data_IF_644952739675
#
_entry.id   IF_644952739675
#
_cell.length_a   1.000
_cell.length_b   1.000
_cell.length_c   1.000
_cell.angle_alpha   90.00
_cell.angle_beta   90.00
_cell.angle_gamma   90.00
#
_symmetry.space_group_name_H-M   'P 1'
#
loop_
_entity.id
_entity.type
_entity.pdbx_description
1 polymer ?
#
# COMPACT_ATOMS: atom_id res chain seq x y z
N UNK A 1 27.43 -22.48 6.32
CA UNK A 1 27.97 -20.83 5.71
C UNK A 1 26.94 -19.90 5.46
N UNK A 2 26.20 -19.35 6.60
CA UNK A 2 25.26 -18.38 6.06
C UNK A 2 25.39 -17.01 5.38
N UNK A 3 25.07 -16.47 4.10
CA UNK A 3 25.21 -15.45 3.17
C UNK A 3 24.01 -14.64 4.08
N UNK A 4 24.76 -13.54 4.65
CA UNK A 4 24.22 -12.28 4.92
C UNK A 4 23.36 -12.03 4.26
N UNK A 5 22.15 -11.62 4.15
CA UNK A 5 21.24 -11.54 3.01
C UNK A 5 21.43 -9.89 3.28
N UNK A 6 21.90 -9.19 2.87
CA UNK A 6 22.34 -7.85 2.99
C UNK A 6 21.57 -7.12 2.19
N UNK A 7 20.11 -7.43 2.02
CA UNK A 7 19.35 -6.18 2.08
C UNK A 7 18.87 -4.82 2.37
N UNK A 8 19.91 -4.28 1.82
CA UNK A 8 19.72 -2.69 1.99
C UNK A 8 18.11 -2.77 1.05
N UNK A 9 17.10 -2.65 2.03
CA UNK A 9 15.86 -2.12 1.37
C UNK A 9 15.93 -0.85 2.09
N UNK A 10 16.42 -0.29 0.64
CA UNK A 10 15.96 1.14 0.98
C UNK A 10 14.73 1.20 0.54
N UNK A 11 14.10 1.69 1.85
CA UNK A 11 12.66 1.58 2.04
C UNK A 11 11.51 2.22 1.36
N UNK A 12 11.91 2.10 -0.36
CA UNK A 12 11.27 2.90 -1.17
C UNK A 12 9.67 2.34 -1.38
N UNK A 13 8.46 2.98 -0.33
CA UNK A 13 7.40 2.68 0.63
C UNK A 13 6.55 2.25 -0.90
N UNK A 14 6.23 1.31 -1.34
CA UNK A 14 5.88 1.22 -2.55
C UNK A 14 4.83 1.63 -2.49
N UNK A 15 4.62 2.67 -3.72
CA UNK A 15 2.99 3.50 -3.28
C UNK A 15 2.11 1.82 -3.74
N UNK A 16 0.77 2.00 -2.96
CA UNK A 16 -0.07 1.37 -2.92
C UNK A 16 -1.33 2.28 -3.65
N UNK A 17 -1.89 1.40 -4.49
CA UNK A 17 -2.70 2.26 -5.44
C UNK A 17 -4.36 1.37 -5.27
N UNK A 18 -5.04 2.19 -4.78
CA UNK A 18 -6.82 1.58 -4.81
C UNK A 18 -7.14 0.97 -6.13
N UNK A 19 -7.64 -0.62 -6.02
CA UNK A 19 -7.99 -1.31 -6.86
C UNK A 19 -9.12 -0.74 -7.85
N UNK A 20 -10.20 -0.16 -6.96
CA UNK A 20 -10.99 0.52 -7.40
C UNK A 20 -11.80 1.84 -8.08
N UNK A 21 -10.78 2.56 -7.37
CA UNK A 21 -10.27 4.34 -7.80
C UNK A 21 -9.06 4.50 -8.35
N UNK A 22 -7.98 3.90 -8.31
CA UNK A 22 -6.80 4.17 -8.21
C UNK A 22 -5.96 5.30 -8.01
N UNK A 23 -6.94 5.41 -6.66
CA UNK A 23 -6.14 6.47 -5.64
C UNK A 23 -4.65 6.39 -4.96
N UNK A 24 -4.03 6.80 -4.56
CA UNK A 24 -2.55 6.16 -4.03
C UNK A 24 -3.32 6.42 -2.53
N UNK A 25 -2.89 5.04 -1.90
CA UNK A 25 -2.92 4.43 -0.62
C UNK A 25 -2.27 4.94 0.56
N UNK A 26 -2.01 6.26 0.56
CA UNK A 26 -0.59 6.43 1.70
C UNK A 26 -0.51 6.38 3.05
N UNK A 27 -1.98 5.48 3.72
CA UNK A 27 -1.69 5.16 4.82
C UNK A 27 -1.97 3.63 5.10
N UNK A 28 -0.78 2.41 5.41
CA UNK A 28 -0.37 1.61 5.51
C UNK A 28 -0.59 0.64 6.51
N UNK A 29 -1.81 1.17 7.56
CA UNK A 29 -2.49 0.59 8.38
C UNK A 29 -3.17 -0.68 8.14
N UNK A 30 -3.60 -0.64 6.74
CA UNK A 30 -4.24 -2.22 6.35
C UNK A 30 -3.10 -2.90 5.26
N UNK A 31 -2.63 -3.64 5.89
CA UNK A 31 -1.65 -3.98 4.74
C UNK A 31 -2.15 -4.83 4.01
N UNK A 32 -3.56 -5.46 4.30
CA UNK A 32 -4.17 -6.79 3.21
C UNK A 32 -5.01 -6.21 2.34
N UNK A 33 -5.51 -5.11 2.14
CA UNK A 33 -6.32 -4.24 1.51
C UNK A 33 -5.79 -3.37 0.48
N UNK A 34 -6.44 -3.54 -1.04
CA UNK A 34 -5.86 -2.57 -1.60
C UNK A 34 -6.91 -1.82 -1.99
N UNK A 35 -7.83 -1.51 -1.32
CA UNK A 35 -8.52 -0.27 -1.63
C UNK A 35 -8.14 1.05 -0.57
N UNK A 36 -8.43 1.97 -0.66
CA UNK A 36 -8.41 3.23 -0.12
C UNK A 36 -9.98 3.37 0.95
N UNK A 37 -9.47 4.39 1.64
CA UNK A 37 -10.38 4.20 3.02
C UNK A 37 -11.96 4.75 2.32
N UNK A 38 -12.15 5.58 1.16
CA UNK A 38 -13.58 5.62 0.78
C UNK A 38 -13.73 4.51 0.04
N UNK A 39 -13.31 4.21 -0.78
CA UNK A 39 -13.67 2.84 -1.43
C UNK A 39 -14.31 1.64 -0.03
N UNK A 40 -13.45 1.58 0.55
CA UNK A 40 -13.37 0.64 1.80
C UNK A 40 -14.63 1.40 2.91
N UNK A 41 -15.18 2.19 2.48
CA UNK A 41 -16.38 2.63 3.51
C UNK A 41 -17.45 2.74 2.48
N UNK A 42 -17.47 2.71 1.22
CA UNK A 42 -18.80 3.04 0.36
C UNK A 42 -19.01 4.19 0.27
N UNK A 43 -18.16 5.04 0.21
CA UNK A 43 -18.11 6.83 0.50
C UNK A 43 -18.08 7.43 -1.35
N UNK A 44 -18.47 7.94 -1.68
CA UNK A 44 -18.66 8.83 -2.94
C UNK A 44 -16.73 9.41 -3.67
N UNK A 45 -16.69 9.44 -4.31
CA UNK A 45 -15.41 10.32 -4.73
C UNK A 45 -15.42 11.33 -5.31
N UNK A 46 -15.86 12.21 -4.60
CA UNK A 46 -15.82 13.83 -5.51
C UNK A 46 -15.01 14.25 -6.20
#
# INVERSE_FOLDING_TARGET
>A
MNPLFTEETTEKAELKYCTDCGSIIEDFQIPYLNQCEKCLRNIEHE
#
